data_IF_569025804484
#
_entry.id   IF_569025804484
#
_cell.length_a   1.000
_cell.length_b   1.000
_cell.length_c   1.000
_cell.angle_alpha   90.00
_cell.angle_beta   90.00
_cell.angle_gamma   90.00
#
_symmetry.space_group_name_H-M   'P 1'
#
loop_
_entity.id
_entity.type
_entity.pdbx_description
1 polymer ?
#
# COMPACT_ATOMS: atom_id res chain seq x y z
N UNK A 1 18.35 21.01 -8.42
CA UNK A 1 18.00 22.37 -8.98
C UNK A 1 16.71 22.77 -8.34
N UNK A 2 16.98 23.90 -7.52
CA UNK A 2 15.98 25.13 -6.85
C UNK A 2 15.38 25.89 -8.26
N UNK A 3 13.92 25.60 -8.41
CA UNK A 3 13.35 26.23 -9.53
C UNK A 3 12.93 27.70 -8.69
N UNK A 4 13.56 28.94 -9.20
CA UNK A 4 13.47 30.10 -8.83
C UNK A 4 12.00 30.48 -8.42
N UNK A 5 11.13 30.50 -7.12
CA UNK A 5 10.48 31.94 -7.07
C UNK A 5 11.25 32.72 -7.21
N UNK A 6 10.10 34.26 -7.72
CA UNK A 6 10.92 35.12 -7.88
C UNK A 6 11.40 35.84 -6.21
N UNK A 7 12.42 36.61 -6.26
CA UNK A 7 12.49 36.68 -5.03
C UNK A 7 11.81 38.51 -4.64
N UNK A 8 11.60 38.11 -3.06
CA UNK A 8 10.90 39.22 -2.47
C UNK A 8 9.28 39.68 -3.18
N UNK A 9 8.82 38.96 -3.57
CA UNK A 9 6.83 39.23 -4.18
C UNK A 9 6.22 38.97 -2.91
N UNK A 10 6.58 37.66 -1.97
CA UNK A 10 5.85 37.17 -0.85
C UNK A 10 6.24 37.48 0.32
N UNK A 11 5.74 37.43 1.72
CA UNK A 11 6.27 36.91 3.05
C UNK A 11 7.11 36.15 3.41
N UNK A 12 7.85 35.65 3.96
CA UNK A 12 8.57 34.54 4.32
C UNK A 12 7.50 33.35 4.24
N UNK A 13 6.68 33.39 5.11
CA UNK A 13 5.71 32.68 5.81
C UNK A 13 4.86 31.73 4.66
N UNK A 14 4.40 32.59 3.47
CA UNK A 14 3.88 32.34 2.58
C UNK A 14 5.03 31.30 1.54
N UNK A 15 5.84 31.79 1.30
CA UNK A 15 7.05 30.99 0.53
C UNK A 15 7.28 29.90 1.31
N UNK A 16 7.27 29.95 2.69
CA UNK A 16 7.64 28.29 3.78
C UNK A 16 6.65 27.53 3.60
N UNK A 17 5.42 27.90 3.22
CA UNK A 17 3.93 27.20 3.32
C UNK A 17 3.97 26.71 1.99
N UNK A 18 4.52 27.32 0.90
CA UNK A 18 4.69 27.34 -0.65
C UNK A 18 5.29 25.92 -0.58
N UNK A 19 6.73 26.10 -0.75
CA UNK A 19 7.53 25.19 -0.68
C UNK A 19 7.52 23.20 0.03
N UNK A 20 7.00 24.03 1.95
CA UNK A 20 6.29 22.61 2.49
C UNK A 20 5.59 22.08 1.17
N UNK A 21 4.35 22.34 1.33
CA UNK A 21 3.27 21.72 0.15
C UNK A 21 3.89 21.12 -0.73
N UNK A 22 5.36 21.17 -1.86
CA UNK A 22 5.54 21.05 -3.00
C UNK A 22 6.02 19.68 -2.09
N UNK A 23 6.39 19.16 -1.17
CA UNK A 23 6.94 17.66 -0.45
C UNK A 23 5.51 16.90 -1.18
N UNK A 24 4.65 17.10 -1.18
CA UNK A 24 3.20 16.08 -1.44
C UNK A 24 3.93 15.57 -3.32
N UNK A 25 3.41 14.50 -3.38
CA UNK A 25 3.92 13.79 -4.40
C UNK A 25 2.48 14.71 -5.75
N UNK A 26 3.18 14.71 -6.73
CA UNK A 26 2.57 15.31 -8.15
C UNK A 26 2.24 17.10 -7.93
N UNK A 27 2.51 17.58 -6.72
CA UNK A 27 2.16 19.13 -6.43
C UNK A 27 3.75 19.80 -6.88
N UNK A 28 3.58 20.71 -7.86
CA UNK A 28 4.55 21.21 -8.61
C UNK A 28 4.21 22.58 -8.37
N UNK A 29 5.13 23.42 -8.38
CA UNK A 29 5.21 25.14 -7.74
C UNK A 29 3.77 25.46 -8.20
N UNK A 30 3.38 25.69 -9.25
CA UNK A 30 2.16 26.78 -9.07
C UNK A 30 0.91 25.19 -8.64
N UNK A 31 1.16 24.51 -8.78
CA UNK A 31 -0.04 23.78 -7.55
C UNK A 31 0.20 24.14 -6.25
N UNK A 32 1.24 24.06 -5.96
CA UNK A 32 1.51 24.82 -4.35
C UNK A 32 1.21 25.95 -3.79
N UNK A 33 1.79 27.05 -5.06
CA UNK A 33 1.05 28.47 -4.92
C UNK A 33 -0.40 28.61 -5.07
N UNK A 34 -0.98 28.03 -5.52
CA UNK A 34 -2.81 27.64 -5.68
C UNK A 34 -3.31 27.19 -4.28
N UNK A 35 -2.49 26.44 -4.07
CA UNK A 35 -3.28 25.50 -2.47
C UNK A 35 -3.04 26.46 -1.54
N UNK A 36 -1.52 27.07 -1.47
CA UNK A 36 -1.34 28.17 -0.24
C UNK A 36 -2.05 29.05 -0.47
N UNK A 37 -2.79 29.83 -1.68
CA UNK A 37 -3.65 30.92 -1.61
C UNK A 37 -4.77 30.53 -1.64
N UNK A 38 -5.42 29.73 -1.96
CA UNK A 38 -6.36 29.05 -1.31
C UNK A 38 -6.74 29.02 0.18
N UNK A 39 -5.89 28.73 0.77
CA UNK A 39 -6.04 28.36 2.17
C UNK A 39 -5.72 29.52 2.59
N UNK A 40 -4.95 30.49 2.56
CA UNK A 40 -4.95 31.59 3.25
C UNK A 40 -6.10 32.98 2.70
N UNK A 41 -6.35 33.16 1.78
CA UNK A 41 -7.63 33.56 1.23
C UNK A 41 -8.77 33.56 1.56
N UNK A 42 -9.06 31.73 1.20
CA UNK A 42 -10.93 31.57 0.96
C UNK A 42 -11.21 30.95 2.44
N UNK A 43 -10.24 30.20 2.58
CA UNK A 43 -10.57 29.58 3.82
C UNK A 43 -9.48 28.77 5.00
N UNK A 44 -9.13 30.10 5.66
CA UNK A 44 -8.07 29.99 7.04
C UNK A 44 -8.76 29.10 7.63
N UNK A 45 -10.04 28.43 8.30
CA UNK A 45 -10.55 27.58 9.41
C UNK A 45 -10.10 26.10 8.77
N UNK A 46 -9.77 25.75 7.17
CA UNK A 46 -9.45 24.40 7.17
C UNK A 46 -7.50 24.51 6.91
N UNK A 47 -7.44 25.73 6.85
CA UNK A 47 -6.02 25.69 7.20
C UNK A 47 -5.75 24.85 8.66
N UNK A 48 -6.14 25.93 9.48
CA UNK A 48 -5.88 25.47 10.64
C UNK A 48 -6.12 24.03 10.96
N UNK A 49 -7.06 23.50 10.65
CA UNK A 49 -7.88 21.97 11.12
C UNK A 49 -6.81 21.20 9.63
N UNK A 50 -6.30 21.78 8.97
CA UNK A 50 -5.16 20.69 8.07
C UNK A 50 -4.28 20.31 9.01
N UNK A 51 -3.57 21.94 9.46
CA UNK A 51 -2.30 21.76 10.24
C UNK A 51 -2.53 21.11 11.34
N UNK A 52 -3.66 20.53 12.59
CA UNK A 52 -4.17 20.23 12.97
C UNK A 52 -4.04 18.79 13.28
N UNK A 53 -4.61 17.89 12.18
CA UNK A 53 -4.33 16.88 11.51
C UNK A 53 -3.70 16.45 11.46
N UNK A 54 -2.46 16.79 10.59
CA UNK A 54 -1.46 16.97 10.30
C UNK A 54 -0.19 16.03 11.10
N UNK A 55 -0.16 17.46 12.31
CA UNK A 55 0.11 17.64 13.46
C UNK A 55 0.18 15.82 14.70
N UNK A 56 -1.33 15.62 14.81
CA UNK A 56 -1.68 14.74 15.15
C UNK A 56 -1.19 13.44 14.53
N UNK A 57 -2.05 13.42 13.22
CA UNK A 57 -1.36 12.12 12.45
C UNK A 57 0.06 11.56 12.30
N UNK A 58 0.44 12.79 12.47
CA UNK A 58 2.76 12.37 12.76
C UNK A 58 2.77 12.18 14.18
N UNK A 59 1.88 12.37 15.08
CA UNK A 59 2.23 12.00 16.65
C UNK A 59 1.57 10.91 17.14
N UNK A 60 0.17 10.24 16.31
CA UNK A 60 -0.62 9.62 16.92
C UNK A 60 -0.58 8.06 15.74
N UNK A 61 -0.39 7.99 14.68
CA UNK A 61 -0.57 7.21 13.49
C UNK A 61 1.00 6.68 13.01
N UNK A 62 0.87 5.22 14.16
CA UNK A 62 2.15 4.09 14.42
C UNK A 62 1.80 3.14 12.72
N UNK A 63 2.57 1.84 13.26
CA UNK A 63 2.30 0.66 12.56
C UNK A 63 1.65 -0.40 13.14
N UNK A 64 0.76 -1.06 12.99
CA UNK A 64 -0.17 -2.47 13.58
C UNK A 64 1.50 -3.50 13.75
N UNK A 65 1.37 -4.09 14.92
CA UNK A 65 2.33 -4.85 15.60
C UNK A 65 2.62 -6.41 14.51
N UNK A 66 1.31 -6.67 14.04
CA UNK A 66 0.69 -8.00 13.68
C UNK A 66 1.46 -7.94 12.17
N UNK A 67 0.53 -6.55 11.44
CA UNK A 67 0.18 -6.62 10.06
C UNK A 67 1.36 -5.29 9.30
N UNK A 68 1.52 -4.65 10.03
CA UNK A 68 2.04 -3.12 9.47
C UNK A 68 1.19 -2.25 8.92
N UNK A 69 0.32 -2.55 9.05
CA UNK A 69 -1.00 -1.35 8.38
C UNK A 69 -0.62 -0.03 9.36
N UNK A 70 -1.31 0.72 8.54
CA UNK A 70 -1.19 2.10 9.95
C UNK A 70 -2.27 2.34 11.31
N UNK A 71 -1.85 2.33 11.98
CA UNK A 71 -2.93 2.06 13.36
C UNK A 71 -2.23 3.03 14.30
N UNK A 72 -3.31 3.47 14.66
CA UNK A 72 -3.30 4.23 16.19
C UNK A 72 -3.41 4.14 17.64
N UNK A 73 -3.07 2.48 17.47
CA UNK A 73 -2.76 1.71 18.82
C UNK A 73 -1.97 0.36 18.27
N UNK A 74 -1.90 -0.28 19.38
CA UNK A 74 -0.93 -1.92 19.03
C UNK A 74 -1.44 -2.61 17.86
N UNK A 75 -2.85 -2.98 17.85
CA UNK A 75 -3.26 -3.40 16.42
C UNK A 75 -4.37 -2.84 15.87
N UNK A 76 -3.95 -2.74 14.93
CA UNK A 76 -5.02 -2.03 13.55
C UNK A 76 -6.77 -2.72 13.66
N UNK A 77 -7.55 -2.10 13.31
CA UNK A 77 -9.01 -2.73 13.70
C UNK A 77 -9.23 -4.12 12.62
N UNK A 78 -8.71 -4.34 11.46
CA UNK A 78 -8.93 -5.52 11.40
C UNK A 78 -8.23 -6.96 12.23
N UNK A 79 -6.93 -6.21 12.57
CA UNK A 79 -6.04 -7.35 13.34
C UNK A 79 -6.80 -7.29 14.67
N UNK A 80 -7.33 -6.52 15.16
CA UNK A 80 -8.29 -6.45 16.37
C UNK A 80 -9.58 -7.45 16.02
N UNK A 81 -10.46 -7.47 15.25
CA UNK A 81 -11.47 -8.18 15.59
C UNK A 81 -11.54 -9.36 14.66
N UNK A 82 -12.25 -9.90 16.30
CA UNK A 82 -12.65 -11.62 16.03
C UNK A 82 -13.24 -12.00 15.41
N UNK A 83 -14.01 -11.05 14.34
CA UNK A 83 -15.11 -11.53 12.88
C UNK A 83 -14.08 -12.13 11.69
N UNK A 84 -12.83 -11.87 12.11
CA UNK A 84 -12.05 -11.86 10.93
C UNK A 84 -11.21 -13.68 10.62
N UNK A 85 -11.29 -14.23 9.69
CA UNK A 85 -10.65 -15.59 9.77
C UNK A 85 -8.75 -15.50 9.47
N UNK A 86 -8.31 -16.05 10.77
CA UNK A 86 -7.34 -15.94 11.59
C UNK A 86 -6.60 -17.20 10.64
N UNK A 87 -6.60 -17.80 10.17
CA UNK A 87 -6.17 -18.91 9.29
C UNK A 87 -5.65 -18.58 7.86
N UNK A 88 -6.15 -17.65 7.34
CA UNK A 88 -5.84 -16.79 5.83
C UNK A 88 -4.74 -15.50 6.14
N UNK A 89 -3.91 -15.01 5.54
CA UNK A 89 -2.91 -14.10 5.61
C UNK A 89 -3.23 -13.58 4.37
N UNK A 90 -3.41 -12.30 3.64
CA UNK A 90 -3.01 -12.00 2.18
C UNK A 90 -2.11 -11.10 2.94
N UNK A 91 -1.09 -11.25 1.47
CA UNK A 91 -0.04 -10.38 1.70
C UNK A 91 0.14 -9.61 0.94
N UNK A 92 0.70 -8.27 0.62
CA UNK A 92 -0.28 -7.03 -0.14
C UNK A 92 1.32 -5.96 0.14
N UNK A 93 1.81 -5.32 -1.04
CA UNK A 93 2.72 -4.50 -0.88
C UNK A 93 2.58 -3.15 -0.58
N UNK A 94 1.44 -2.58 -0.17
CA UNK A 94 0.96 -1.43 0.39
C UNK A 94 -0.37 -1.24 0.79
N UNK A 95 -1.08 -0.20 1.60
CA UNK A 95 -1.47 0.00 2.63
C UNK A 95 -2.93 0.24 1.95
N UNK A 96 -2.90 0.68 0.18
CA UNK A 96 -3.78 0.74 -0.55
C UNK A 96 -4.31 -0.28 -0.87
N UNK A 97 -3.62 -1.51 -1.36
CA UNK A 97 -3.89 -2.53 -1.45
C UNK A 97 -4.77 -3.01 -0.35
N UNK A 98 -4.66 -3.10 0.94
CA UNK A 98 -5.68 -3.32 1.75
C UNK A 98 -7.22 -2.70 1.31
N UNK A 99 -7.18 -1.51 1.48
CA UNK A 99 -8.23 -1.00 1.22
C UNK A 99 -8.92 -1.16 0.09
N UNK A 100 -8.47 -1.68 -1.07
CA UNK A 100 -8.63 -2.03 -2.41
C UNK A 100 -9.39 -3.08 -2.42
N UNK A 101 -8.89 -3.90 -1.30
CA UNK A 101 -9.85 -5.80 -1.08
C UNK A 101 -10.18 -5.62 -0.49
N UNK A 102 -10.09 -4.87 0.76
CA UNK A 102 -11.79 -4.64 1.73
C UNK A 102 -12.60 -4.20 0.98
N UNK A 103 -12.48 -3.41 0.27
CA UNK A 103 -13.73 -2.42 -0.41
C UNK A 103 -14.41 -3.41 -1.55
N UNK A 104 -13.88 -4.62 -1.79
CA UNK A 104 -14.55 -5.66 -2.85
C UNK A 104 -15.49 -6.52 -2.15
N UNK A 105 -15.55 -6.53 -0.57
CA UNK A 105 -16.40 -7.03 0.49
C UNK A 105 -15.85 -8.51 0.55
N UNK A 106 -15.08 -9.38 -0.47
CA UNK A 106 -15.13 -11.21 -0.42
C UNK A 106 -13.95 -11.54 0.54
N UNK A 107 -13.44 -11.15 0.71
CA UNK A 107 -12.04 -11.24 1.81
C UNK A 107 -12.44 -10.80 3.21
N UNK A 108 -12.09 -12.38 4.17
CA UNK A 108 -12.60 -11.97 5.66
C UNK A 108 -11.17 -12.16 6.61
N UNK A 109 -9.83 -12.70 5.92
CA UNK A 109 -9.01 -13.27 6.69
C UNK A 109 -8.03 -11.82 7.36
N UNK A 110 -7.07 -12.10 7.47
CA UNK A 110 -6.34 -10.70 7.78
C UNK A 110 -5.03 -10.69 6.83
N UNK A 111 -4.03 -9.13 7.21
CA UNK A 111 -3.44 -9.07 5.95
C UNK A 111 -1.60 -8.96 6.64
N UNK A 112 -1.29 -8.90 5.84
CA UNK A 112 0.22 -8.57 6.16
C UNK A 112 1.27 -7.57 5.01
N UNK A 113 1.32 -6.37 5.26
CA UNK A 113 1.85 -5.32 4.57
C UNK A 113 3.36 -5.21 4.17
N UNK A 114 3.89 -5.45 3.29
CA UNK A 114 5.22 -5.35 3.30
C UNK A 114 5.64 -3.85 3.00
N UNK A 115 5.16 -2.99 2.39
CA UNK A 115 5.22 -1.66 2.24
C UNK A 115 6.38 -1.76 1.24
N UNK A 116 5.96 -2.10 0.10
CA UNK A 116 7.12 -2.43 -1.16
C UNK A 116 7.18 -3.37 -1.82
N UNK A 117 8.13 -3.52 -2.55
CA UNK A 117 8.41 -4.74 -3.04
C UNK A 117 9.68 -4.97 -3.03
N UNK A 118 10.30 -6.48 -3.15
CA UNK A 118 12.35 -6.31 -3.65
C UNK A 118 12.93 -5.47 -4.75
N UNK A 119 13.36 -4.33 -4.70
CA UNK A 119 14.15 -4.00 -5.92
C UNK A 119 15.52 -4.03 -5.38
N UNK A 120 16.14 -4.32 -5.72
CA UNK A 120 17.80 -3.69 -5.51
C UNK A 120 18.20 -2.83 -6.19
N UNK A 121 17.94 -2.09 -6.93
CA UNK A 121 18.01 -1.14 -7.72
C UNK A 121 17.54 -0.14 -6.26
N UNK A 122 16.88 0.40 -6.15
CA UNK A 122 16.05 0.99 -4.51
C UNK A 122 16.71 0.31 -3.60
N UNK A 123 17.31 -0.59 -3.36
CA UNK A 123 18.52 -1.08 -1.78
C UNK A 123 17.52 -1.80 -1.15
N UNK A 124 15.83 -2.05 -1.47
CA UNK A 124 15.05 -2.51 -0.94
C UNK A 124 15.00 -4.27 -1.00
N UNK A 125 15.32 -4.76 0.37
CA UNK A 125 15.50 -5.93 0.67
C UNK A 125 14.74 -6.57 1.58
N UNK A 126 14.78 -7.87 2.21
CA UNK A 126 13.83 -8.58 3.06
C UNK A 126 13.58 -7.85 4.39
N UNK A 127 14.68 -7.14 4.60
CA UNK A 127 14.48 -6.58 6.17
C UNK A 127 13.44 -5.59 6.34
N UNK A 128 13.91 -4.38 4.85
CA UNK A 128 12.70 -3.32 4.84
C UNK A 128 11.27 -3.93 4.42
N UNK A 129 11.03 -4.90 3.79
CA UNK A 129 9.36 -5.67 4.06
C UNK A 129 9.59 -6.35 5.04
N UNK A 130 10.20 -6.52 6.09
CA UNK A 130 9.43 -7.29 7.31
C UNK A 130 9.38 -8.41 7.18
N UNK A 131 9.99 -9.46 6.29
CA UNK A 131 10.23 -10.89 6.01
C UNK A 131 10.65 -11.81 7.36
N UNK A 132 11.55 -11.45 8.33
CA UNK A 132 11.59 -11.60 9.48
C UNK A 132 10.67 -11.62 10.68
N UNK A 133 9.44 -11.03 10.84
CA UNK A 133 8.04 -10.74 11.20
C UNK A 133 7.26 -11.13 10.41
N UNK A 134 7.13 -11.32 9.08
CA UNK A 134 6.55 -12.37 8.36
C UNK A 134 6.70 -13.51 8.70
N UNK A 135 7.98 -13.95 8.84
CA UNK A 135 8.33 -15.69 9.25
C UNK A 135 7.77 -16.19 10.75
N UNK A 136 8.06 -15.16 11.68
CA UNK A 136 7.20 -15.31 12.69
C UNK A 136 5.92 -15.49 13.28
N UNK A 137 5.23 -14.83 12.29
CA UNK A 137 4.03 -14.48 12.19
C UNK A 137 3.52 -16.01 11.61
N UNK A 138 4.18 -16.94 10.57
CA UNK A 138 3.89 -18.05 10.37
C UNK A 138 4.03 -18.84 11.13
N UNK A 139 4.93 -19.05 12.10
CA UNK A 139 5.56 -20.06 12.77
C UNK A 139 4.47 -19.98 13.90
N UNK A 140 3.83 -18.99 14.00
CA UNK A 140 3.00 -19.32 15.47
C UNK A 140 2.03 -20.58 14.84
N UNK A 141 1.43 -20.77 13.91
CA UNK A 141 1.01 -21.97 13.22
C UNK A 141 -0.54 -21.63 13.49
N UNK A 142 -1.33 -20.16 13.24
CA UNK A 142 -2.63 -20.25 12.87
C UNK A 142 -3.27 -20.16 11.33
N UNK A 143 -1.75 -19.87 10.51
CA UNK A 143 -2.16 -19.11 9.20
C UNK A 143 -1.69 -21.12 8.88
N UNK A 144 -2.84 -21.32 8.02
CA UNK A 144 -3.40 -22.63 6.84
C UNK A 144 -2.42 -22.08 5.50
N UNK A 145 -3.18 -20.99 5.21
CA UNK A 145 -2.69 -20.21 3.67
C UNK A 145 -2.28 -18.92 3.78
N UNK A 146 -1.75 -18.17 2.99
CA UNK A 146 -0.93 -17.15 2.72
C UNK A 146 -1.35 -17.15 1.17
N UNK A 147 -1.83 -15.85 0.99
CA UNK A 147 -2.63 -15.12 -0.21
C UNK A 147 -1.44 -14.42 -0.72
N UNK A 148 -0.44 -14.81 -1.78
CA UNK A 148 0.11 -13.49 -2.08
C UNK A 148 -0.49 -12.52 -3.24
N UNK A 149 -0.83 -11.43 -2.76
CA UNK A 149 -1.30 -10.85 -3.43
C UNK A 149 -0.26 -9.08 -3.74
N UNK A 150 1.05 -9.61 -4.14
CA UNK A 150 1.77 -8.31 -4.58
C UNK A 150 1.02 -8.15 -6.17
N UNK A 151 1.76 -7.17 -6.73
CA UNK A 151 1.57 -6.35 -8.28
C UNK A 151 2.14 -7.89 -9.26
N UNK A 152 1.39 -7.54 -10.20
CA UNK A 152 1.96 -8.45 -11.41
C UNK A 152 2.80 -8.03 -11.82
N UNK A 153 4.35 -7.36 -11.29
CA UNK A 153 5.44 -7.26 -12.06
C UNK A 153 6.46 -8.25 -11.56
N UNK A 154 7.59 -7.90 -12.91
CA UNK A 154 9.11 -8.84 -12.26
C UNK A 154 9.04 -8.68 -10.72
N UNK A 155 9.39 -7.85 -10.68
CA UNK A 155 9.84 -7.25 -8.50
C UNK A 155 8.50 -8.00 -7.77
N UNK A 156 7.23 -7.50 -7.68
CA UNK A 156 6.36 -8.47 -7.14
C UNK A 156 6.42 -9.63 -7.51
N UNK A 157 6.12 -10.45 -8.39
CA UNK A 157 6.88 -11.79 -9.14
C UNK A 157 7.88 -12.86 -8.10
N UNK A 158 8.80 -11.70 -8.17
CA UNK A 158 10.47 -12.15 -7.45
C UNK A 158 9.74 -12.04 -5.58
N UNK A 159 8.88 -11.17 -5.55
CA UNK A 159 8.46 -11.05 -3.89
C UNK A 159 7.73 -12.15 -3.65
N UNK A 160 6.61 -12.23 -4.28
CA UNK A 160 6.11 -13.34 -3.84
C UNK A 160 6.99 -14.71 -3.62
N UNK A 161 7.93 -14.92 -5.29
CA UNK A 161 8.41 -16.35 -4.99
C UNK A 161 9.10 -16.51 -3.78
N UNK A 162 9.61 -15.35 -3.20
CA UNK A 162 10.61 -15.50 -1.51
C UNK A 162 9.57 -15.50 -0.52
N UNK A 163 8.35 -15.35 -0.60
CA UNK A 163 7.19 -15.55 0.95
C UNK A 163 6.93 -17.11 0.63
N UNK A 164 6.71 -17.30 -1.05
CA UNK A 164 6.31 -19.17 -0.64
C UNK A 164 7.29 -19.94 -0.42
N UNK A 165 8.58 -19.28 0.00
CA UNK A 165 9.41 -20.34 0.16
C UNK A 165 9.65 -20.53 1.92
N UNK A 166 9.39 -19.06 1.88
CA UNK A 166 9.27 -18.85 3.81
C UNK A 166 7.62 -19.16 3.84
N UNK A 167 6.96 -19.35 3.38
CA UNK A 167 5.84 -20.10 3.85
C UNK A 167 5.71 -21.62 3.93
N UNK A 168 6.25 -22.14 3.14
CA UNK A 168 6.67 -23.56 2.90
C UNK A 168 7.55 -24.04 3.98
N UNK A 169 8.66 -23.26 4.30
CA UNK A 169 9.43 -23.89 5.80
C UNK A 169 8.29 -23.95 6.65
N UNK A 170 7.20 -23.28 7.04
CA UNK A 170 6.25 -23.44 7.62
C UNK A 170 5.09 -24.25 7.63
N UNK A 171 4.81 -25.06 6.69
CA UNK A 171 3.82 -26.15 6.13
C UNK A 171 2.29 -25.14 5.70
N UNK A 172 3.00 -23.56 5.32
CA UNK A 172 1.94 -22.31 5.33
C UNK A 172 1.14 -23.04 3.67
N UNK A 173 0.37 -23.25 2.93
CA UNK A 173 -0.15 -22.80 1.57
C UNK A 173 0.15 -21.93 1.13
N UNK A 174 0.67 -21.66 -0.21
CA UNK A 174 1.04 -20.39 -0.97
C UNK A 174 -0.09 -20.80 -1.95
N UNK A 175 -0.90 -19.56 -1.78
CA UNK A 175 -1.66 -19.41 -2.98
C UNK A 175 -1.51 -17.63 -4.57
N UNK A 176 -1.71 -17.52 -5.16
CA UNK A 176 -1.99 -15.94 -5.93
C UNK A 176 -2.83 -15.81 -5.98
N UNK A 177 -2.96 -14.38 -6.16
CA UNK A 177 -4.42 -14.05 -6.83
C UNK A 177 -4.44 -14.22 -8.14
N UNK A 178 -5.76 -14.81 -9.07
CA UNK A 178 -5.66 -14.87 -10.33
C UNK A 178 -5.86 -13.97 -11.31
N UNK A 179 -4.68 -14.32 -12.25
CA UNK A 179 -5.08 -13.06 -13.80
C UNK A 179 -5.96 -13.36 -14.34
N UNK A 180 -6.41 -12.56 -15.05
CA UNK A 180 -7.86 -12.74 -15.99
C UNK A 180 -8.01 -11.68 -16.71
N UNK A 181 -9.02 -11.57 -17.47
CA UNK A 181 -9.43 -10.58 -18.58
C UNK A 181 -10.58 -9.79 -17.27
N UNK A 182 -10.86 -8.67 -17.22
CA UNK A 182 -11.56 -8.14 -16.61
C UNK A 182 -13.16 -8.09 -16.52
N UNK A 183 -14.06 -8.52 -16.06
CA UNK A 183 -15.40 -8.47 -15.69
C UNK A 183 -15.98 -7.43 -16.73
N UNK A 184 -16.52 -7.87 -17.88
CA UNK A 184 -17.52 -6.94 -18.69
C UNK A 184 -16.76 -6.05 -19.57
N UNK A 185 -15.15 -6.40 -19.75
CA UNK A 185 -14.09 -5.78 -20.47
C UNK A 185 -14.79 -6.89 -22.25
N UNK A 186 -14.39 -6.54 -23.33
CA UNK A 186 -14.43 -6.87 -24.29
C UNK A 186 -13.02 -7.75 -25.33
N UNK A 187 -12.58 -9.09 -25.45
CA UNK A 187 -11.56 -9.57 -25.45
C UNK A 187 -10.39 -8.98 -26.31
N UNK A 188 -11.17 -8.12 -27.50
CA UNK A 188 -10.16 -6.91 -28.08
C UNK A 188 -9.29 -6.03 -27.90
N UNK A 189 -10.22 -5.45 -26.74
CA UNK A 189 -9.08 -4.19 -25.96
C UNK A 189 -8.35 -4.80 -24.61
N UNK A 190 -8.28 -6.05 -24.84
CA UNK A 190 -7.13 -6.75 -23.59
C UNK A 190 -5.70 -6.92 -24.34
N UNK A 191 -5.04 -6.38 -23.97
CA UNK A 191 -3.52 -6.72 -24.01
C UNK A 191 -3.14 -8.19 -24.05
N UNK A 192 -2.05 -8.32 -25.01
CA UNK A 192 -1.70 -9.44 -25.24
C UNK A 192 -0.97 -10.30 -24.05
N UNK A 193 -0.57 -9.62 -23.24
CA UNK A 193 -0.03 -10.22 -21.99
C UNK A 193 -0.69 -10.55 -21.38
N UNK A 194 -1.81 -10.17 -20.87
CA UNK A 194 -3.02 -10.30 -19.71
C UNK A 194 -4.02 -11.80 -20.74
N UNK A 195 -3.65 -11.38 -21.98
CA UNK A 195 -4.74 -12.71 -22.43
C UNK A 195 -3.71 -13.86 -22.55
N UNK A 196 -2.48 -14.02 -22.74
CA UNK A 196 -1.60 -14.85 -22.23
C UNK A 196 -1.80 -15.66 -20.84
N UNK A 197 -1.63 -14.37 -20.03
CA UNK A 197 -2.02 -15.08 -18.83
C UNK A 197 -3.43 -15.77 -18.44
N UNK A 198 -3.96 -14.99 -19.25
CA UNK A 198 -5.34 -15.48 -18.42
C UNK A 198 -5.95 -17.04 -19.52
N UNK A 199 -5.24 -17.35 -20.30
CA UNK A 199 -5.46 -18.37 -21.66
C UNK A 199 -4.40 -19.69 -20.39
N UNK A 200 -3.54 -19.25 -20.00
CA UNK A 200 -2.22 -19.88 -19.44
C UNK A 200 -2.95 -20.91 -17.85
N UNK A 201 -3.57 -19.36 -17.25
CA UNK A 201 -4.53 -20.05 -16.13
C UNK A 201 -5.78 -20.46 -15.91
N UNK A 202 -6.19 -20.77 -17.39
CA UNK A 202 -7.22 -20.85 -17.81
C UNK A 202 -8.18 -22.35 -16.96
N UNK A 203 -9.65 -22.29 -16.70
CA UNK A 203 -10.15 -23.13 -15.86
C UNK A 203 -10.75 -24.00 -16.69
N UNK A 204 -11.39 -25.44 -16.37
CA UNK A 204 -12.11 -26.08 -17.00
C UNK A 204 -13.40 -26.16 -16.15
N UNK A 205 -14.89 -25.67 -17.62
CA UNK A 205 -16.33 -25.82 -17.04
C UNK A 205 -16.54 -27.13 -16.30
N UNK A 206 -17.11 -26.57 -15.11
CA UNK A 206 -17.89 -28.45 -15.02
C UNK A 206 -18.83 -28.05 -14.83
#
# INVERSE_FOLDING_TARGET
MAGDLPPMIYPPSLVRLIEALRCLPGVGPKSAQRMAFHLLEKDRNAAGLLADALQKAVAGVGRCQRCRMFADAELCPICASPARDQSMLCVVESPADVAAIEQSGSYRGTYFVLMGHLSPLDGIGPDELGFAQLETLLAEGEITEAILATNTTVEGDATAHVISEIASRHQVKSSRIAHGVPIGGELEYVDGGTLAHALAGRRTLT
#
